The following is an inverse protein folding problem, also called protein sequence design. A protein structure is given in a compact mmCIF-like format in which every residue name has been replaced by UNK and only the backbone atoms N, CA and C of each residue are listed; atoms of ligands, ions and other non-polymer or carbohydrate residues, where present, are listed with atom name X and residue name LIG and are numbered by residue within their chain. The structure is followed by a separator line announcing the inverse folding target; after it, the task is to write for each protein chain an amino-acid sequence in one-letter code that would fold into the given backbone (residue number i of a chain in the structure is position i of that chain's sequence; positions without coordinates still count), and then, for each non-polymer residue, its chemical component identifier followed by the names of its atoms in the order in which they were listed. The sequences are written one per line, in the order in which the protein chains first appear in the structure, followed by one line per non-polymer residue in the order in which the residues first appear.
data_IF_297519490545
#
_entry.id   IF_297519490545
#
_cell.length_a   1.000
_cell.length_b   1.000
_cell.length_c   1.000
_cell.angle_alpha   90.00
_cell.angle_beta   90.00
_cell.angle_gamma   90.00
#
_symmetry.space_group_name_H-M   'P 1'
#
loop_
_entity.id
_entity.type
_entity.pdbx_description
1 polymer ?
#
# COMPACT_ATOMS: atom_id res chain seq x y z
N UNK A 1 24.45 -4.66 14.52
CA UNK A 1 24.21 -4.39 13.00
C UNK A 1 22.91 -4.50 13.01
N UNK A 2 22.06 -2.91 12.15
CA UNK A 2 21.36 -3.24 11.76
C UNK A 2 21.27 -1.94 11.17
N UNK A 3 22.19 -1.28 10.55
CA UNK A 3 22.16 0.22 9.78
C UNK A 3 21.62 0.39 8.40
N UNK A 4 21.12 -0.60 7.99
CA UNK A 4 20.38 -0.56 6.24
C UNK A 4 19.37 0.18 6.49
N UNK A 5 19.09 1.35 5.71
CA UNK A 5 18.41 2.27 5.73
C UNK A 5 17.87 2.10 4.12
N UNK A 6 18.28 1.39 3.02
CA UNK A 6 18.07 1.41 1.93
C UNK A 6 18.45 -0.14 1.21
N UNK A 7 17.43 -0.63 1.09
CA UNK A 7 17.50 -2.12 -0.06
C UNK A 7 16.40 -1.92 -1.22
N UNK A 8 17.46 -1.98 -2.28
CA UNK A 8 16.74 -1.97 -3.86
C UNK A 8 17.54 -3.26 -4.76
N UNK A 9 16.61 -4.00 -5.27
CA UNK A 9 17.15 -5.03 -6.22
C UNK A 9 15.43 -4.64 -7.82
N UNK A 10 16.35 -4.10 -8.34
CA UNK A 10 15.29 -4.09 -9.60
C UNK A 10 15.47 -4.73 -10.28
N UNK A 11 14.74 -5.63 -11.49
CA UNK A 11 14.42 -6.20 -12.77
C UNK A 11 15.86 -6.85 -12.57
N UNK A 12 15.78 -7.76 -11.58
CA UNK A 12 16.62 -9.02 -11.27
C UNK A 12 15.77 -10.25 -10.96
N UNK A 13 15.85 -11.12 -12.69
CA UNK A 13 15.29 -12.26 -12.57
C UNK A 13 15.80 -13.70 -11.83
N UNK A 14 16.72 -13.49 -11.19
CA UNK A 14 17.28 -14.84 -10.01
C UNK A 14 16.59 -14.20 -8.96
N UNK A 15 15.80 -13.21 -8.67
CA UNK A 15 15.41 -12.69 -7.30
C UNK A 15 14.03 -13.15 -7.12
N UNK A 16 13.95 -14.41 -6.76
CA UNK A 16 12.52 -15.52 -6.96
C UNK A 16 12.14 -15.76 -5.34
N UNK A 17 11.16 -16.12 -4.97
CA UNK A 17 10.51 -17.20 -4.29
C UNK A 17 10.08 -16.01 -3.02
N UNK A 18 9.73 -15.85 -1.46
CA UNK A 18 9.16 -15.43 0.02
C UNK A 18 9.77 -14.38 -0.26
N UNK A 19 9.40 -13.30 0.72
CA UNK A 19 10.00 -12.13 1.17
C UNK A 19 9.82 -13.34 2.64
N UNK A 20 11.02 -12.87 2.97
CA UNK A 20 11.33 -13.71 4.31
C UNK A 20 10.58 -12.42 5.58
N UNK A 21 10.29 -13.24 6.86
CA UNK A 21 9.69 -12.95 7.90
C UNK A 21 11.05 -11.73 8.31
N UNK A 22 11.97 -12.21 8.31
CA UNK A 22 13.29 -11.82 8.98
C UNK A 22 13.58 -10.26 8.52
N UNK A 23 12.76 -9.47 6.96
CA UNK A 23 12.71 -8.24 7.00
C UNK A 23 12.39 -7.18 7.89
N UNK A 24 11.15 -7.80 9.06
CA UNK A 24 10.57 -6.71 10.12
C UNK A 24 12.07 -6.84 10.91
N UNK A 25 13.31 -6.95 10.55
CA UNK A 25 14.28 -6.83 11.53
C UNK A 25 15.19 -5.38 11.31
N UNK A 26 14.96 -5.02 10.20
CA UNK A 26 15.23 -3.87 9.50
C UNK A 26 14.78 -2.60 10.00
N UNK A 27 14.42 -2.57 11.47
CA UNK A 27 13.49 -1.20 11.71
C UNK A 27 14.44 -0.14 11.66
N UNK A 28 15.54 0.33 10.69
CA UNK A 28 16.18 1.94 10.13
C UNK A 28 15.68 1.74 8.78
N UNK A 29 15.43 0.57 7.82
CA UNK A 29 14.96 0.70 6.25
C UNK A 29 14.10 2.02 6.50
N UNK A 30 14.50 2.95 5.39
CA UNK A 30 13.72 3.79 4.77
C UNK A 30 12.92 3.58 3.34
N UNK A 31 13.79 2.80 2.62
CA UNK A 31 13.32 2.42 1.54
C UNK A 31 13.49 0.88 1.52
N UNK A 32 12.59 0.59 0.63
CA UNK A 32 12.56 -1.21 0.41
C UNK A 32 12.02 -1.10 -1.21
N UNK A 33 12.69 -1.28 -2.21
CA UNK A 33 12.56 -1.46 -3.57
C UNK A 33 12.66 -2.58 -3.97
N UNK A 34 11.89 -3.51 -4.44
CA UNK A 34 11.82 -4.61 -4.89
C UNK A 34 11.36 -4.91 -6.52
N UNK A 35 11.13 -3.97 -6.87
CA UNK A 35 10.38 -3.83 -8.34
C UNK A 35 10.95 -4.84 -9.35
N UNK A 36 9.79 -5.60 -9.99
CA UNK A 36 10.57 -6.16 -11.61
C UNK A 36 11.16 -7.68 -11.38
N UNK A 37 10.54 -8.18 -10.22
CA UNK A 37 11.47 -10.09 -9.96
C UNK A 37 10.58 -10.51 -9.77
N UNK A 38 11.41 -12.20 -9.47
CA UNK A 38 10.09 -13.10 -9.62
C UNK A 38 9.34 -13.64 -8.19
N UNK A 39 9.14 -12.17 -7.37
CA UNK A 39 9.14 -12.83 -6.02
C UNK A 39 8.07 -13.45 -5.93
N UNK A 40 7.28 -14.28 -4.92
CA UNK A 40 6.08 -14.70 -4.82
C UNK A 40 5.63 -14.82 -3.40
N UNK A 41 4.19 -15.41 -3.55
CA UNK A 41 3.90 -15.58 -1.93
C UNK A 41 3.44 -14.21 -1.63
N UNK A 42 2.65 -14.63 -0.27
CA UNK A 42 2.27 -13.27 0.94
C UNK A 42 2.96 -12.94 0.88
N UNK A 43 2.64 -11.70 1.25
CA UNK A 43 3.44 -9.79 2.08
C UNK A 43 3.23 -10.42 3.40
N UNK A 44 4.67 -10.86 3.93
CA UNK A 44 4.90 -10.75 5.55
C UNK A 44 4.11 -9.59 6.18
N UNK A 45 3.27 -9.93 7.59
CA UNK A 45 2.91 -9.15 8.72
C UNK A 45 4.40 -8.31 9.54
N UNK A 46 5.29 -9.03 9.19
CA UNK A 46 5.92 -8.60 9.66
C UNK A 46 7.11 -7.18 9.49
N UNK A 47 6.50 -6.91 7.91
CA UNK A 47 6.90 -5.80 7.38
C UNK A 47 6.30 -4.53 7.84
N UNK A 48 5.14 -4.81 8.79
CA UNK A 48 4.86 -3.54 9.83
C UNK A 48 5.19 -2.97 10.69
N UNK A 49 6.56 -3.98 10.87
CA UNK A 49 8.20 -3.46 11.97
C UNK A 49 8.49 -2.69 11.52
N UNK A 50 8.38 -2.32 10.08
CA UNK A 50 9.45 -1.29 9.34
C UNK A 50 8.78 0.50 9.49
N UNK A 51 8.94 0.91 11.02
CA UNK A 51 8.42 2.01 10.97
C UNK A 51 8.71 3.32 10.17
N UNK A 52 9.84 3.35 10.23
CA UNK A 52 10.75 4.30 9.48
C UNK A 52 10.69 4.62 7.72
N UNK A 53 9.73 3.55 7.13
CA UNK A 53 9.76 3.14 5.86
C UNK A 53 9.16 4.38 5.29
N UNK A 54 9.73 4.85 4.35
CA UNK A 54 8.97 6.37 3.49
C UNK A 54 9.04 5.50 2.03
N UNK A 55 9.53 4.73 1.75
CA UNK A 55 8.94 4.02 0.24
C UNK A 55 8.84 2.52 0.01
N UNK A 56 8.03 2.25 -0.28
CA UNK A 56 7.52 0.87 -0.38
C UNK A 56 7.14 0.41 -1.64
N UNK A 57 8.12 -0.26 -2.41
CA UNK A 57 8.15 -0.44 -4.12
C UNK A 57 8.06 -1.95 -4.15
N UNK A 58 7.27 -2.27 -4.88
CA UNK A 58 6.34 -4.16 -5.19
C UNK A 58 6.35 -4.14 -6.68
N UNK A 59 6.17 -3.69 -7.13
CA UNK A 59 5.37 -3.77 -8.41
C UNK A 59 6.13 -4.95 -9.26
N UNK A 60 5.09 -5.18 -10.06
CA UNK A 60 5.92 -5.72 -10.79
C UNK A 60 6.39 -7.26 -10.39
N UNK A 61 5.78 -8.10 -9.75
CA UNK A 61 6.15 -9.41 -8.69
C UNK A 61 4.70 -10.17 -9.01
N UNK A 62 5.10 -11.47 -8.43
CA UNK A 62 3.99 -12.49 -8.35
C UNK A 62 3.58 -12.41 -6.88
N UNK A 63 3.21 -11.63 -6.28
CA UNK A 63 2.79 -11.86 -4.80
C UNK A 63 1.34 -11.77 -4.83
N UNK A 64 0.42 -13.02 -3.74
CA UNK A 64 -0.47 -13.13 -3.76
C UNK A 64 -1.58 -12.91 -2.63
N UNK A 65 -2.80 -13.05 -2.13
CA UNK A 65 -3.30 -12.88 -1.09
C UNK A 65 -3.59 -11.54 -0.61
N UNK A 66 -3.85 -11.49 0.84
CA UNK A 66 -4.33 -10.15 1.00
C UNK A 66 -3.16 -9.06 1.71
N UNK A 67 -3.59 -7.60 1.32
CA UNK A 67 -2.33 -6.96 2.23
C UNK A 67 -2.31 -6.77 3.39
N UNK A 68 -1.36 -7.04 4.38
CA UNK A 68 -1.38 -6.85 5.55
C UNK A 68 -1.74 -5.79 6.71
N UNK A 69 -2.73 -5.56 7.39
CA UNK A 69 -3.41 -4.97 8.41
C UNK A 69 -2.18 -4.16 8.90
N UNK A 70 -0.91 -4.58 9.15
CA UNK A 70 -0.12 -4.24 9.98
C UNK A 70 0.73 -3.28 9.28
N UNK A 71 0.45 -3.31 7.47
CA UNK A 71 1.01 -1.85 7.29
C UNK A 71 0.27 -0.62 7.04
N UNK A 72 -0.76 -0.31 8.03
CA UNK A 72 -1.24 0.65 9.03
C UNK A 72 -0.17 1.29 10.09
N UNK A 73 1.14 0.67 10.22
CA UNK A 73 2.05 1.08 10.93
C UNK A 73 2.91 1.60 10.49
N UNK A 74 3.07 1.79 9.53
CA UNK A 74 3.96 2.74 8.34
C UNK A 74 3.70 4.31 8.40
N UNK A 75 3.92 4.55 9.57
CA UNK A 75 3.02 5.90 9.51
C UNK A 75 4.54 7.16 8.73
N UNK A 76 5.40 6.58 8.38
CA UNK A 76 6.49 7.58 7.70
C UNK A 76 5.95 7.41 5.71
N UNK A 77 5.50 6.48 5.34
CA UNK A 77 5.23 5.74 4.37
C UNK A 77 4.46 7.49 3.20
N UNK A 78 5.51 7.40 2.14
CA UNK A 78 5.11 8.73 1.13
C UNK A 78 4.48 7.72 0.27
N UNK A 79 5.19 6.87 -0.28
CA UNK A 79 5.48 5.73 -1.97
C UNK A 79 4.52 4.40 -1.38
N UNK A 80 3.65 4.08 -1.58
CA UNK A 80 2.95 2.36 -1.80
C UNK A 80 2.85 2.47 -3.11
N UNK A 81 3.20 1.19 -3.80
CA UNK A 81 3.35 0.82 -4.96
C UNK A 81 3.36 -0.45 -4.89
N UNK A 82 1.93 -1.26 -5.36
CA UNK A 82 1.93 -3.29 -5.34
C UNK A 82 1.39 -3.26 -6.52
N UNK A 83 1.14 -2.39 -7.33
CA UNK A 83 0.96 -2.58 -8.75
C UNK A 83 1.18 -3.85 -9.54
N UNK A 84 0.71 -4.35 -10.62
CA UNK A 84 1.39 -5.23 -11.23
C UNK A 84 1.41 -6.52 -10.34
N UNK A 85 0.83 -7.17 -9.24
CA UNK A 85 0.68 -7.97 -8.68
C UNK A 85 -0.41 -9.35 -8.64
N UNK A 86 -0.49 -10.04 -7.76
CA UNK A 86 -1.07 -11.39 -8.15
C UNK A 86 -2.64 -11.02 -6.53
N UNK A 87 -2.22 -10.10 -5.78
CA UNK A 87 -2.94 -9.41 -4.64
C UNK A 87 -4.56 -9.68 -4.84
N UNK A 88 -5.40 -10.08 -3.64
CA UNK A 88 -6.79 -10.47 -3.68
C UNK A 88 -7.02 -9.87 -2.06
N UNK A 89 -8.44 -10.17 -2.32
CA UNK A 89 -9.63 -9.73 -1.60
C UNK A 89 -9.74 -7.95 -1.33
N UNK A 90 -10.03 -7.84 0.30
CA UNK A 90 -10.38 -6.09 0.02
C UNK A 90 -9.26 -5.45 0.56
N UNK A 91 -9.12 -4.46 0.41
CA UNK A 91 -8.37 -2.93 1.11
C UNK A 91 -8.48 -3.24 2.71
N UNK A 92 -7.69 -3.92 3.52
CA UNK A 92 -7.95 -4.32 4.92
C UNK A 92 -8.60 -3.24 5.67
N UNK A 93 -9.83 -3.37 6.24
CA UNK A 93 -10.45 -2.71 7.24
C UNK A 93 -9.60 -1.76 8.00
N UNK A 94 -8.57 -1.72 8.00
CA UNK A 94 -7.15 -0.81 8.49
C UNK A 94 -7.34 0.80 7.72
N UNK A 95 -7.83 0.31 6.46
CA UNK A 95 -7.82 1.42 5.67
C UNK A 95 -8.77 2.12 5.51
N UNK A 96 -10.02 1.17 6.40
CA UNK A 96 -11.83 2.61 6.66
C UNK A 96 -12.51 1.34 7.00
N UNK A 97 -12.98 1.24 8.24
CA UNK A 97 -13.73 0.18 8.62
C UNK A 97 -13.76 0.15 10.08
N UNK A 98 -14.46 0.47 11.09
CA UNK A 98 -14.61 0.62 12.46
C UNK A 98 -13.96 1.49 13.04
N UNK A 99 -14.84 2.49 13.51
CA UNK A 99 -14.05 3.89 14.54
C UNK A 99 -13.57 3.28 16.17
N UNK A 100 -12.98 2.18 16.09
CA UNK A 100 -12.37 1.69 16.96
C UNK A 100 -10.61 1.23 16.83
N UNK A 101 -10.43 1.11 15.66
CA UNK A 101 -9.27 0.59 15.17
C UNK A 101 -8.58 1.64 14.02
N UNK A 102 -8.08 2.31 14.60
CA UNK A 102 -7.05 2.93 13.95
C UNK A 102 -5.89 2.90 13.55
N UNK A 103 -5.90 2.61 11.98
CA UNK A 103 -4.78 2.78 11.38
C UNK A 103 -4.64 2.96 10.13
N UNK A 104 -5.20 4.04 9.00
CA UNK A 104 -4.72 4.63 8.08
C UNK A 104 -4.99 6.22 8.53
N UNK A 105 -5.29 6.59 9.76
CA UNK A 105 -5.50 7.41 10.23
C UNK A 105 -4.19 8.29 10.58
N UNK A 106 -2.67 7.51 10.59
CA UNK A 106 -1.47 7.66 10.76
C UNK A 106 -0.39 7.55 9.36
N UNK A 107 -1.40 6.96 8.26
CA UNK A 107 -0.90 6.98 6.88
C UNK A 107 -0.58 8.53 6.40
N UNK A 108 -0.76 10.03 6.91
CA UNK A 108 -1.04 11.18 6.74
C UNK A 108 0.08 11.25 6.27
N UNK A 109 1.44 10.82 5.64
CA UNK A 109 2.57 11.56 4.76
C UNK A 109 2.38 10.86 3.12
N UNK A 110 0.94 9.73 3.18
CA UNK A 110 1.21 8.77 2.00
C UNK A 110 1.02 9.79 0.76
N UNK A 111 1.69 9.97 -0.08
CA UNK A 111 1.96 10.92 -0.95
C UNK A 111 1.24 9.95 -2.92
N UNK A 112 1.66 8.87 -2.34
CA UNK A 112 1.36 7.82 -4.29
C UNK A 112 1.06 6.57 -3.79
N UNK A 113 0.19 6.25 -3.99
CA UNK A 113 -0.48 4.73 -3.64
C UNK A 113 -0.64 4.08 -4.98
N UNK A 114 -0.07 3.34 -5.11
CA UNK A 114 -0.71 2.57 -6.66
C UNK A 114 -0.38 1.01 -6.50
N UNK A 115 -2.13 0.75 -6.58
CA UNK A 115 -2.58 -0.94 -6.85
C UNK A 115 -3.01 -1.12 -7.89
N UNK A 116 -3.25 -0.56 -9.01
CA UNK A 116 -2.97 -0.78 -10.36
C UNK A 116 -2.96 -2.41 -10.67
N UNK A 117 -3.37 -3.16 -11.33
CA UNK A 117 -3.41 -4.41 -11.81
C UNK A 117 -3.44 -5.27 -10.83
N UNK A 118 -4.10 -5.34 -10.07
CA UNK A 118 -3.90 -6.08 -8.68
C UNK A 118 -5.66 -7.01 -8.80
N UNK A 119 -5.65 -8.08 -8.19
CA UNK A 119 -6.87 -8.78 -8.14
C UNK A 119 -7.95 -8.12 -7.08
N UNK A 120 -7.26 -7.10 -6.62
CA UNK A 120 -8.22 -6.47 -4.90
C UNK A 120 -9.91 -6.06 -5.30
N UNK A 121 -10.31 -6.29 -4.46
CA UNK A 121 -11.87 -6.46 -4.57
C UNK A 121 -12.67 -5.70 -3.66
N UNK A 122 -13.55 -5.01 -3.21
CA UNK A 122 -14.55 -4.05 -2.67
C UNK A 122 -14.34 -3.06 -2.66
N UNK A 123 -15.04 -1.77 -1.67
CA UNK A 123 -15.16 -0.61 -1.75
C UNK A 123 -13.77 0.06 -0.85
N UNK A 124 -13.39 1.01 -1.72
CA UNK A 124 -12.46 2.20 -1.32
C UNK A 124 -12.86 2.61 0.01
N UNK A 125 -12.44 2.25 1.32
CA UNK A 125 -12.54 3.01 2.52
C UNK A 125 -12.75 4.17 2.39
N UNK A 126 -13.24 4.90 3.49
CA UNK A 126 -14.13 6.33 3.79
C UNK A 126 -12.44 7.26 3.95
N UNK A 127 -11.83 6.58 5.36
CA UNK A 127 -10.77 7.01 5.71
C UNK A 127 -9.36 7.56 4.26
N UNK A 128 -9.68 6.86 2.81
CA UNK A 128 -8.95 7.32 2.08
C UNK A 128 -8.95 8.99 1.68
N UNK A 129 -10.34 9.41 2.02
CA UNK A 129 -10.77 10.45 1.33
C UNK A 129 -10.15 11.52 2.48
N UNK A 130 -10.00 10.90 3.51
CA UNK A 130 -8.93 11.87 4.40
C UNK A 130 -7.63 11.97 4.76
N UNK A 131 -7.32 11.58 3.62
CA UNK A 131 -5.43 11.56 3.20
C UNK A 131 -5.50 12.67 2.69
N UNK A 132 -5.22 14.03 3.18
CA UNK A 132 -5.12 15.28 2.81
C UNK A 132 -3.75 15.45 1.96
N UNK A 133 -2.75 14.28 1.97
CA UNK A 133 -1.62 14.28 1.63
C UNK A 133 -1.44 13.79 -0.37
N UNK A 134 -2.68 12.67 -0.12
CA UNK A 134 -2.66 12.10 -1.24
C UNK A 134 -2.40 12.73 -2.99
N UNK A 135 -1.43 12.60 -3.63
CA UNK A 135 -1.56 13.19 -4.99
C UNK A 135 -1.47 12.66 -6.33
N UNK A 136 -1.13 11.01 -6.17
CA UNK A 136 -1.49 9.84 -7.35
C UNK A 136 -2.33 8.78 -6.57
N UNK A 137 -3.59 8.79 -7.28
CA UNK A 137 -4.27 7.49 -6.81
C UNK A 137 -4.63 6.38 -7.92
N UNK A 138 -4.49 5.45 -7.99
CA UNK A 138 -4.43 4.24 -9.42
C UNK A 138 -5.32 4.64 -9.92
N UNK A 139 -5.46 4.52 -11.13
CA UNK A 139 -6.72 4.79 -12.36
C UNK A 139 -7.81 3.31 -11.63
N UNK A 140 -7.86 2.55 -11.66
CA UNK A 140 -8.95 1.18 -10.78
C UNK A 140 -9.20 1.69 -9.89
N UNK A 141 -8.65 2.70 -9.05
CA UNK A 141 -9.55 3.00 -7.63
C UNK A 141 -10.46 4.34 -8.05
N UNK A 142 -10.06 5.22 -9.25
CA UNK A 142 -11.06 5.93 -9.93
C UNK A 142 -12.08 5.41 -10.56
N UNK A 143 -11.59 4.12 -11.46
CA UNK A 143 -13.51 3.35 -11.58
C UNK A 143 -14.01 2.89 -10.74
N UNK A 144 -13.27 1.96 -9.71
CA UNK A 144 -14.19 1.79 -8.55
C UNK A 144 -15.33 3.42 -7.71
N UNK A 145 -14.56 4.58 -8.10
CA UNK A 145 -15.00 5.36 -7.62
C UNK A 145 -16.35 6.20 -8.48
N UNK A 146 -16.65 5.47 -9.75
CA UNK A 146 -17.23 5.96 -10.91
C UNK A 146 -18.51 4.93 -11.19
N UNK A 147 -18.05 3.67 -11.00
CA UNK A 147 -19.26 2.42 -11.17
C UNK A 147 -20.16 2.63 -10.03
N UNK A 148 -20.33 2.82 -8.63
CA UNK A 148 -21.19 3.31 -8.02
C UNK A 148 -22.34 4.30 -7.90
N UNK A 149 -22.53 5.29 -8.73
CA UNK A 149 -22.76 5.92 -9.29
C UNK A 149 -23.46 6.97 -7.95
N UNK A 150 -22.56 7.10 -6.79
CA UNK A 150 -22.81 7.95 -5.79
C UNK A 150 -21.41 8.52 -5.64
N UNK A 151 -20.40 9.23 -6.05
CA UNK A 151 -19.53 10.08 -5.07
C UNK A 151 -19.76 10.05 -3.75
N UNK A 152 -20.28 9.77 -2.79
CA UNK A 152 -21.41 10.14 -1.18
C UNK A 152 -19.16 9.99 -0.58
N UNK A 153 -18.78 10.75 -1.07
CA UNK A 153 -17.80 11.68 0.19
C UNK A 153 -19.05 11.80 1.56
N UNK A 154 -18.81 11.05 2.89
CA UNK A 154 -19.64 11.37 3.73
C UNK A 154 -19.24 12.39 4.44
N UNK A 155 -19.41 13.76 4.28
CA UNK A 155 -19.72 15.22 5.10
C UNK A 155 -18.51 15.89 3.87
N UNK A 156 -19.75 16.29 3.35
CA UNK A 156 -19.53 17.63 3.05
C UNK A 156 -18.33 18.40 2.18
N UNK A 157 -19.08 18.63 0.62
CA UNK A 157 -17.84 19.02 -0.15
C UNK A 157 -17.34 18.21 -1.33
N UNK A 158 -17.62 17.59 -1.90
CA UNK A 158 -17.34 17.07 -3.36
C UNK A 158 -16.22 17.44 -3.63
N UNK A 159 -14.70 17.10 -3.48
CA UNK A 159 -13.41 17.40 -4.05
C UNK A 159 -13.11 17.10 -5.72
N UNK A 160 -12.92 17.38 -6.81
CA UNK A 160 -13.19 16.88 -8.08
C UNK A 160 -12.12 16.00 -7.86
N UNK A 161 -12.49 14.76 -8.89
CA UNK A 161 -11.46 13.82 -9.59
C UNK A 161 -10.00 14.94 -10.07
N UNK A 162 -9.75 15.80 -10.60
CA UNK A 162 -8.94 16.84 -11.04
C UNK A 162 -8.16 17.34 -10.16
N UNK A 163 -8.12 17.38 -8.94
CA UNK A 163 -7.55 17.78 -7.85
C UNK A 163 -6.03 17.01 -7.65
N UNK A 164 -6.05 15.87 -8.18
CA UNK A 164 -5.58 14.27 -8.42
C UNK A 164 -4.74 14.05 -9.87
#
# INVERSE_FOLDING_TARGET
MNSLESLEFRSNPGLVGKIPTGVGYLRKLESLVLLENGLSGKLPMEMGNLVNLRKLVLQENHFVGQIPSSFGHLTELLILDLSRNNLSGSLPAAFGGDLRSIQWKHLQNLEILDLSNTGLAGEIPESVAEMGKLRRISRILRRVFQENGKAIWGLGQPKSLLQF
#
